data_IF_743495973559
#
_entry.id   IF_743495973559
#
_cell.length_a   1.000
_cell.length_b   1.000
_cell.length_c   1.000
_cell.angle_alpha   90.00
_cell.angle_beta   90.00
_cell.angle_gamma   90.00
#
_symmetry.space_group_name_H-M   'P 1'
#
loop_
_entity.id
_entity.type
_entity.pdbx_description
1 polymer ?
#
# COMPACT_ATOMS: atom_id res chain seq x y z
N UNK A 1 -2.15 8.13 -14.07
CA UNK A 1 -1.24 8.03 -13.11
C UNK A 1 -1.80 8.17 -11.93
N UNK A 2 -2.18 9.21 -11.49
CA UNK A 2 -3.12 9.43 -10.06
C UNK A 2 -3.87 8.59 -10.07
N UNK A 3 -5.15 8.22 -10.66
CA UNK A 3 -5.83 7.33 -10.20
C UNK A 3 -5.21 6.07 -9.82
N UNK A 4 -4.36 5.30 -10.72
CA UNK A 4 -3.68 4.02 -10.21
C UNK A 4 -2.66 4.02 -8.81
N UNK A 5 -2.30 5.19 -8.91
CA UNK A 5 -1.58 5.35 -7.12
C UNK A 5 -2.75 5.42 -5.86
N UNK A 6 -3.98 6.20 -6.77
CA UNK A 6 -5.01 5.98 -5.46
C UNK A 6 -5.38 4.42 -5.24
N UNK A 7 -5.54 3.71 -6.18
CA UNK A 7 -6.03 2.70 -6.35
C UNK A 7 -4.66 1.61 -5.27
N UNK A 8 -3.59 2.11 -5.65
CA UNK A 8 -2.59 1.38 -5.11
C UNK A 8 -2.53 1.60 -3.33
N UNK A 9 -2.88 2.60 -3.32
CA UNK A 9 -2.78 3.26 -1.69
C UNK A 9 -4.18 2.49 -0.76
N UNK A 10 -5.19 2.16 -1.74
CA UNK A 10 -6.29 1.85 -1.24
C UNK A 10 -6.34 0.11 -1.02
N UNK A 11 -5.90 -0.27 -1.83
CA UNK A 11 -5.41 -1.45 -1.80
C UNK A 11 -4.53 -1.76 -0.81
N UNK A 12 -3.12 -1.11 -0.48
CA UNK A 12 -2.35 -1.16 1.27
C UNK A 12 -3.35 -0.73 2.26
N UNK A 13 -4.02 0.24 2.23
CA UNK A 13 -4.91 0.10 3.68
C UNK A 13 -6.04 -0.49 3.63
N UNK A 14 -6.65 -1.31 2.82
CA UNK A 14 -7.70 -2.62 2.83
C UNK A 14 -7.03 -3.80 3.23
N UNK A 15 -5.58 -4.08 2.59
CA UNK A 15 -4.56 -5.39 3.58
C UNK A 15 -4.56 -4.95 5.40
N UNK A 16 -4.25 -3.48 5.74
CA UNK A 16 -3.84 -3.01 6.38
C UNK A 16 -5.36 -2.96 7.34
N UNK A 17 -6.51 -2.96 6.86
CA UNK A 17 -7.24 -3.05 7.46
C UNK A 17 -8.10 -4.56 7.87
N UNK A 18 -8.09 -5.42 7.03
CA UNK A 18 -7.80 -7.31 7.28
C UNK A 18 -7.06 -7.24 7.65
N UNK A 19 -5.99 -7.21 8.28
CA UNK A 19 -4.92 -7.55 9.22
C UNK A 19 -4.98 -6.96 10.55
N UNK A 20 -5.97 -5.95 10.58
CA UNK A 20 -6.35 -5.75 12.13
C UNK A 20 -7.63 -6.08 12.57
N UNK A 21 -8.32 -6.79 11.77
CA UNK A 21 -9.65 -7.49 11.87
C UNK A 21 -10.61 -6.30 11.59
N UNK A 22 -10.54 -5.43 10.86
CA UNK A 22 -11.45 -4.36 9.90
C UNK A 22 -11.96 -4.35 8.95
N UNK A 23 -12.09 -5.65 8.92
CA UNK A 23 -12.44 -6.28 7.36
C UNK A 23 -13.95 -6.16 6.59
N UNK A 24 -14.49 -5.26 7.64
CA UNK A 24 -15.68 -4.88 6.75
C UNK A 24 -15.88 -3.35 6.83
N UNK A 25 -15.07 -2.70 6.52
CA UNK A 25 -13.84 -1.71 6.07
C UNK A 25 -13.34 -1.31 5.26
N UNK A 26 -12.79 -2.47 4.10
CA UNK A 26 -12.54 -2.19 3.06
C UNK A 26 -13.04 -1.86 1.70
N UNK A 27 -12.64 -1.59 1.21
CA UNK A 27 -12.86 -0.38 0.02
C UNK A 27 -13.35 -1.23 -1.40
N UNK A 28 -12.29 -2.39 -1.27
CA UNK A 28 -12.26 -3.10 -3.01
C UNK A 28 -13.29 -4.27 -2.34
N UNK A 29 -14.52 -4.26 -1.98
CA UNK A 29 -15.10 -5.43 -1.21
C UNK A 29 -15.49 -6.61 -2.53
N UNK A 30 -15.50 -6.20 -3.72
CA UNK A 30 -15.27 -7.13 -4.78
C UNK A 30 -14.39 -8.25 -5.10
N UNK A 31 -12.69 -7.13 -4.31
CA UNK A 31 -11.99 -8.15 -4.50
C UNK A 31 -11.46 -9.10 -2.78
N UNK A 32 -12.37 -8.90 -2.14
CA UNK A 32 -12.21 -9.84 -1.03
C UNK A 32 -11.08 -10.54 -1.05
N UNK A 33 -11.43 -11.64 -1.53
CA UNK A 33 -10.51 -13.09 -1.71
C UNK A 33 -8.96 -12.87 -1.64
N UNK A 34 -8.34 -11.56 -2.99
CA UNK A 34 -7.05 -11.59 -2.76
C UNK A 34 -6.71 -10.72 -2.02
N UNK A 35 -7.54 -10.30 -1.29
CA UNK A 35 -7.15 -8.83 -0.06
C UNK A 35 -6.54 -9.75 0.73
N UNK A 36 -7.52 -10.85 1.72
CA UNK A 36 -7.37 -11.54 2.37
C UNK A 36 -6.08 -12.43 2.48
N UNK A 37 -5.26 -12.62 1.25
CA UNK A 37 -4.42 -13.41 0.76
C UNK A 37 -3.50 -12.60 0.67
N UNK A 38 -3.67 -11.35 0.11
CA UNK A 38 -1.99 -10.49 0.73
C UNK A 38 -2.29 -9.84 2.35
N UNK A 39 -3.29 -9.68 3.27
CA UNK A 39 -3.05 -9.30 4.48
C UNK A 39 -2.54 -10.87 5.12
N UNK A 40 -2.62 -11.42 4.37
CA UNK A 40 -1.82 -12.97 5.22
C UNK A 40 -0.16 -12.91 5.45
N UNK A 41 -0.12 -12.47 4.12
CA UNK A 41 1.48 -12.42 3.49
C UNK A 41 2.21 -10.99 4.49
N UNK A 42 1.26 -10.26 4.39
CA UNK A 42 1.92 -8.43 4.54
C UNK A 42 1.78 -7.93 6.40
N UNK A 43 2.64 -7.87 6.32
CA UNK A 43 2.50 -7.35 7.93
C UNK A 43 1.48 -6.10 7.88
N UNK A 44 0.59 -5.74 8.71
CA UNK A 44 -0.44 -4.65 8.88
C UNK A 44 0.26 -3.53 8.97
N UNK A 45 1.31 -3.27 9.67
CA UNK A 45 2.05 -1.78 9.48
C UNK A 45 2.46 -1.78 8.59
N UNK A 46 3.45 -2.65 7.81
CA UNK A 46 4.43 -2.33 6.43
C UNK A 46 3.34 -2.02 5.44
N UNK A 47 1.86 -2.88 5.65
CA UNK A 47 0.71 -2.45 4.30
C UNK A 47 0.37 -0.68 4.95
N UNK A 48 -0.16 -0.33 6.38
CA UNK A 48 -0.30 1.19 6.38
C UNK A 48 1.04 1.99 6.09
N UNK A 49 1.98 1.62 6.30
CA UNK A 49 3.31 2.48 5.40
C UNK A 49 3.30 2.40 3.80
N UNK A 50 3.18 1.49 3.51
CA UNK A 50 2.93 1.15 2.00
C UNK A 50 1.59 2.38 1.48
N UNK A 51 0.30 2.38 2.06
CA UNK A 51 -0.59 3.45 1.62
C UNK A 51 -0.47 4.72 1.79
N UNK A 52 0.78 5.24 2.93
CA UNK A 52 1.17 6.27 2.99
C UNK A 52 2.26 7.04 1.81
N UNK A 53 2.99 5.56 1.57
CA UNK A 53 4.22 6.02 0.38
C UNK A 53 3.50 6.37 -0.74
N UNK A 54 2.31 5.48 -0.90
CA UNK A 54 1.68 5.57 -2.25
C UNK A 54 1.01 7.10 -2.22
N UNK A 55 -0.04 7.34 -1.54
CA UNK A 55 -0.50 8.81 -1.14
C UNK A 55 0.49 9.94 -1.43
N UNK A 56 1.87 9.64 -0.64
CA UNK A 56 2.95 10.50 -0.69
C UNK A 56 3.35 10.77 -2.24
N UNK A 57 3.42 9.75 -3.02
CA UNK A 57 4.39 9.50 -4.62
C UNK A 57 2.96 10.24 -5.20
N UNK A 58 1.91 9.91 -5.30
CA UNK A 58 0.81 10.47 -5.57
C UNK A 58 0.48 12.52 -5.69
N UNK A 59 0.50 12.91 -4.10
CA UNK A 59 0.89 14.15 -3.76
C UNK A 59 1.92 14.57 -5.00
N UNK A 60 3.64 14.36 -4.79
CA UNK A 60 3.98 14.86 -5.74
C UNK A 60 4.79 14.80 -6.93
N UNK A 61 3.86 13.61 -7.70
CA UNK A 61 3.64 13.70 -9.18
C UNK A 61 3.31 14.87 -9.99
N UNK A 62 2.55 15.42 -9.03
CA UNK A 62 1.95 16.16 -9.73
C UNK A 62 2.97 17.67 -9.81
N UNK A 63 4.43 17.92 -9.53
CA UNK A 63 5.57 18.73 -9.63
C UNK A 63 6.50 17.65 -10.30
N UNK A 64 6.63 16.55 -10.48
CA UNK A 64 8.10 15.53 -10.50
C UNK A 64 7.93 15.78 -11.92
N UNK A 65 9.54 16.52 -12.69
CA UNK A 65 9.64 15.80 -13.94
C UNK A 65 9.77 14.83 -14.83
N UNK A 66 9.65 13.99 -13.15
CA UNK A 66 10.42 12.29 -13.83
C UNK A 66 9.65 10.79 -12.82
N UNK A 67 8.27 10.72 -13.55
CA UNK A 67 6.90 10.03 -13.15
C UNK A 67 7.96 8.51 -12.80
N UNK A 68 8.59 8.51 -14.10
CA UNK A 68 8.95 6.49 -14.32
C UNK A 68 10.01 6.45 -12.80
N UNK A 69 10.69 7.37 -12.57
CA UNK A 69 11.45 7.04 -11.11
C UNK A 69 11.15 7.70 -9.97
N UNK A 70 10.11 8.32 -10.12
CA UNK A 70 9.44 8.44 -9.02
C UNK A 70 8.72 7.30 -8.56
N UNK A 71 8.20 6.82 -9.50
CA UNK A 71 7.55 5.03 -9.40
C UNK A 71 8.38 3.89 -9.17
N UNK A 72 9.45 4.20 -9.60
CA UNK A 72 10.63 3.01 -9.56
C UNK A 72 10.81 2.93 -7.81
N UNK A 73 10.91 4.53 -7.49
CA UNK A 73 11.64 4.71 -6.13
C UNK A 73 10.02 4.45 -5.18
N UNK A 74 8.99 4.33 -5.54
CA UNK A 74 8.24 3.79 -4.84
C UNK A 74 7.96 2.20 -4.57
N UNK A 75 7.66 2.04 -5.72
CA UNK A 75 7.92 0.33 -5.41
C UNK A 75 9.25 -0.45 -4.65
N UNK A 76 10.38 0.11 -5.27
CA UNK A 76 11.61 0.06 -4.07
C UNK A 76 10.99 0.21 -2.81
N UNK A 77 10.93 0.77 -2.44
CA UNK A 77 11.16 1.13 -0.61
C UNK A 77 9.05 0.46 -0.66
N UNK A 78 8.42 -0.18 -1.26
CA UNK A 78 7.23 -0.92 -0.48
C UNK A 78 7.78 -1.62 -0.44
N UNK A 79 8.70 -2.55 -1.40
CA UNK A 79 9.53 -4.00 -1.17
C UNK A 79 9.91 -3.88 -0.22
N UNK A 80 11.42 -2.99 0.16
CA UNK A 80 12.03 -2.77 1.49
C UNK A 80 11.12 -3.08 2.52
N UNK A 81 9.82 -2.53 3.10
CA UNK A 81 8.77 -2.66 4.14
C UNK A 81 8.18 -4.34 4.32
N UNK A 82 8.44 -5.26 3.06
CA UNK A 82 8.12 -6.40 2.95
C UNK A 82 9.61 -7.75 3.88
N UNK A 83 10.37 -7.03 3.03
CA UNK A 83 11.97 -7.88 3.92
C UNK A 83 11.92 -7.45 5.02
N UNK A 84 11.69 -6.26 6.02
CA UNK A 84 11.86 -6.23 7.33
C UNK A 84 11.17 -6.98 7.99
N UNK A 85 11.90 -7.82 8.83
CA UNK A 85 11.25 -8.88 9.85
C UNK A 85 10.64 -8.01 11.27
N UNK A 86 9.28 -8.15 11.02
CA UNK A 86 8.28 -7.42 12.24
C UNK A 86 8.94 -6.95 13.73
N UNK A 87 9.00 -5.32 13.34
CA UNK A 87 9.24 -4.95 14.65
C UNK A 87 7.99 -4.43 15.04
N UNK A 88 8.19 -6.29 16.48
CA UNK A 88 7.25 -5.62 17.26
C UNK A 88 7.80 -5.04 18.10
N UNK A 89 7.04 -3.81 18.71
CA UNK A 89 6.24 -3.09 19.45
C UNK A 89 4.77 -2.50 19.63
#
# INVERSE_FOLDING_TARGET
IDLGLALVAAWFADVAAVGEGAGDAIRNVDRREPLEADARRLDRFAARRAAELAMGTRRRLQVNVNEDLALDALFHRVAALSHEPGAVV
#
